data_IF_009511981555
#
_entry.id   IF_009511981555
#
_cell.length_a   1.000
_cell.length_b   1.000
_cell.length_c   1.000
_cell.angle_alpha   90.00
_cell.angle_beta   90.00
_cell.angle_gamma   90.00
#
_symmetry.space_group_name_H-M   'P 1'
#
loop_
_entity.id
_entity.type
_entity.pdbx_description
1 polymer ?
#
# COMPACT_ATOMS: atom_id res chain seq x y z
N UNK A 1 12.80 -0.60 28.24
CA UNK A 1 13.39 0.36 27.49
C UNK A 1 12.91 1.74 27.68
N UNK A 2 13.84 2.67 28.52
CA UNK A 2 12.61 4.15 28.65
C UNK A 2 12.10 4.73 26.81
N UNK A 3 11.12 4.60 27.26
CA UNK A 3 10.46 5.62 25.95
C UNK A 3 10.18 6.75 26.01
N UNK A 4 11.21 7.24 26.99
CA UNK A 4 11.65 8.87 27.25
C UNK A 4 12.55 9.38 26.21
N UNK A 5 13.46 8.60 25.51
CA UNK A 5 14.66 8.97 24.51
C UNK A 5 13.55 9.28 23.20
N UNK A 6 12.38 9.01 23.04
CA UNK A 6 12.08 9.03 21.44
C UNK A 6 11.15 10.28 21.38
N UNK A 7 10.55 11.05 22.18
CA UNK A 7 10.41 11.95 22.19
C UNK A 7 11.15 13.59 22.86
N UNK A 8 12.33 13.56 23.22
CA UNK A 8 12.71 14.38 24.25
C UNK A 8 15.19 14.34 23.90
N UNK A 9 15.21 12.99 23.45
CA UNK A 9 16.52 13.39 23.22
C UNK A 9 16.85 13.29 21.60
N UNK A 10 15.80 13.02 20.98
CA UNK A 10 16.34 12.92 19.24
C UNK A 10 17.04 14.25 18.58
N UNK A 11 17.01 15.21 19.25
CA UNK A 11 17.68 16.14 18.43
C UNK A 11 18.46 16.72 19.69
N UNK A 12 20.05 16.71 20.09
CA UNK A 12 20.52 16.81 21.00
C UNK A 12 20.96 18.39 20.91
N UNK A 13 20.47 19.38 19.84
CA UNK A 13 20.65 20.55 19.46
C UNK A 13 19.12 21.59 19.52
N UNK A 14 17.66 20.85 19.60
CA UNK A 14 17.03 21.75 19.20
C UNK A 14 15.66 21.13 20.10
N UNK A 15 15.75 19.77 20.77
CA UNK A 15 14.85 19.74 21.81
C UNK A 15 15.17 20.14 23.39
N UNK A 16 16.73 19.80 23.46
CA UNK A 16 16.66 20.34 24.95
C UNK A 16 16.22 21.91 25.57
N UNK A 17 16.69 22.76 24.12
CA UNK A 17 16.43 24.12 24.49
C UNK A 17 14.81 24.32 24.08
N UNK A 18 13.86 23.39 23.52
CA UNK A 18 12.62 23.89 22.81
C UNK A 18 12.11 23.22 24.57
N UNK A 19 12.28 22.32 25.08
CA UNK A 19 11.56 22.29 26.28
C UNK A 19 11.95 22.97 27.65
N UNK A 20 13.16 23.51 27.63
CA UNK A 20 13.26 24.48 28.60
C UNK A 20 13.07 25.88 28.39
N UNK A 21 12.86 26.23 26.47
CA UNK A 21 12.79 27.81 26.06
C UNK A 21 11.02 27.67 26.33
N UNK A 22 9.72 26.84 26.17
CA UNK A 22 8.82 26.14 26.97
C UNK A 22 7.96 26.31 27.82
N UNK A 23 7.49 27.23 28.16
CA UNK A 23 6.82 27.07 29.79
C UNK A 23 5.70 26.08 29.53
N UNK A 24 5.77 24.81 29.26
CA UNK A 24 4.94 23.52 29.00
C UNK A 24 4.35 23.23 30.76
N UNK A 25 3.09 22.91 31.17
CA UNK A 25 2.98 22.84 33.05
C UNK A 25 2.96 20.78 32.66
N UNK A 26 2.76 20.34 31.88
CA UNK A 26 2.77 19.26 31.45
C UNK A 26 3.45 18.28 30.69
N UNK A 27 4.51 17.30 30.62
CA UNK A 27 4.91 17.00 29.08
C UNK A 27 4.12 15.22 28.92
N UNK A 28 3.50 15.01 28.46
CA UNK A 28 2.47 13.58 28.09
C UNK A 28 3.78 12.93 27.23
N UNK A 29 4.04 11.84 27.60
CA UNK A 29 5.43 10.76 26.76
C UNK A 29 4.56 9.41 26.57
N UNK A 30 3.34 9.40 26.91
CA UNK A 30 2.54 8.18 26.79
C UNK A 30 1.98 8.83 25.95
N UNK A 31 0.21 7.89 25.56
CA UNK A 31 -0.81 8.54 25.27
C UNK A 31 -1.18 10.05 25.45
N UNK A 32 -1.34 10.73 24.54
CA UNK A 32 -1.88 12.30 24.89
C UNK A 32 -3.27 12.06 25.16
N UNK A 33 -4.56 11.41 25.03
CA UNK A 33 -5.54 11.34 24.92
C UNK A 33 -5.97 10.75 26.35
N UNK A 34 -4.83 9.97 26.80
CA UNK A 34 -4.95 9.69 28.99
C UNK A 34 -5.08 10.55 29.45
N UNK A 35 -3.71 11.12 28.76
CA UNK A 35 -3.37 12.69 29.71
C UNK A 35 -3.86 14.07 29.40
N UNK A 36 -4.72 14.21 28.70
CA UNK A 36 -5.78 15.16 28.90
C UNK A 36 -7.10 14.81 29.80
N UNK A 37 -7.61 13.48 29.16
CA UNK A 37 -8.86 13.16 30.07
C UNK A 37 -8.42 12.80 31.12
N UNK A 38 -7.21 12.29 31.75
CA UNK A 38 -7.43 12.42 33.66
C UNK A 38 -6.88 13.94 33.95
N UNK A 39 -6.50 14.77 33.33
CA UNK A 39 -6.25 16.47 33.50
C UNK A 39 -7.87 17.34 33.33
N UNK A 40 -8.74 16.73 32.37
CA UNK A 40 -10.16 17.08 32.38
C UNK A 40 -10.65 16.73 33.76
N UNK A 41 -10.55 15.33 33.91
CA UNK A 41 -11.63 15.27 34.93
C UNK A 41 -11.26 15.04 36.33
N UNK A 42 -9.77 15.06 36.60
CA UNK A 42 -8.99 15.30 38.12
C UNK A 42 -8.56 16.59 37.77
N UNK A 43 -8.51 17.60 36.79
CA UNK A 43 -7.55 18.38 36.72
C UNK A 43 -6.12 18.79 37.19
N UNK A 44 -5.36 19.21 37.51
CA UNK A 44 -4.00 19.14 37.56
C UNK A 44 -3.15 18.65 38.31
N UNK A 45 -3.54 18.24 39.75
CA UNK A 45 -3.43 16.75 40.47
C UNK A 45 -3.46 15.73 39.68
N UNK A 46 -4.46 15.38 39.27
CA UNK A 46 -4.87 14.15 38.27
C UNK A 46 -4.16 13.89 37.16
N UNK A 47 -2.85 14.63 36.56
CA UNK A 47 -2.19 14.19 35.53
C UNK A 47 -1.56 12.92 35.86
N UNK A 48 -1.81 12.17 35.21
CA UNK A 48 -1.00 10.40 34.97
C UNK A 48 -0.26 10.40 33.08
N UNK A 49 0.99 10.10 33.41
CA UNK A 49 1.79 9.68 32.39
C UNK A 49 1.62 8.46 31.90
N UNK A 50 0.48 7.73 31.16
CA UNK A 50 0.14 6.27 31.09
C UNK A 50 -0.55 6.54 29.53
N UNK A 51 -0.25 4.95 29.28
CA UNK A 51 -1.14 4.76 28.39
C UNK A 51 -2.71 4.20 28.50
N UNK A 52 -3.63 4.77 27.86
CA UNK A 52 -4.87 4.13 26.49
C UNK A 52 -5.09 2.89 27.28
N UNK A 53 -6.16 2.51 28.25
CA UNK A 53 -6.45 1.12 28.10
C UNK A 53 -7.40 0.54 26.91
N UNK A 54 -7.56 -0.53 26.76
CA UNK A 54 -8.59 -1.03 24.97
C UNK A 54 -9.93 -0.45 25.00
N UNK A 55 -10.56 -0.19 26.71
CA UNK A 55 -11.91 0.48 27.02
C UNK A 55 -11.62 1.82 26.45
N UNK A 56 -10.78 2.22 26.50
CA UNK A 56 -10.71 3.92 26.55
C UNK A 56 -10.93 4.16 24.88
N UNK A 57 -9.80 3.50 24.37
CA UNK A 57 -9.00 3.46 22.83
C UNK A 57 -10.45 3.03 22.02
N UNK A 58 -10.86 1.89 22.53
CA UNK A 58 -12.39 1.92 21.78
C UNK A 58 -13.14 3.22 21.82
N UNK A 59 -13.74 3.53 23.19
CA UNK A 59 -14.74 4.30 23.16
C UNK A 59 -14.22 6.17 22.19
N UNK A 60 -12.59 6.50 22.65
CA UNK A 60 -12.62 7.45 22.28
C UNK A 60 -12.50 7.28 20.41
N UNK A 61 -12.24 5.99 20.10
CA UNK A 61 -11.78 5.59 18.26
C UNK A 61 -13.14 6.18 18.01
N UNK A 62 -14.02 5.76 18.41
CA UNK A 62 -15.72 5.93 18.10
C UNK A 62 -16.07 7.17 18.37
N UNK A 63 -15.78 7.60 19.12
CA UNK A 63 -16.02 8.93 19.77
C UNK A 63 -15.60 10.72 18.93
N UNK A 64 -14.62 9.49 18.35
CA UNK A 64 -13.45 10.52 17.48
C UNK A 64 -13.83 10.28 16.14
N UNK A 65 -14.73 9.72 15.79
CA UNK A 65 -15.30 9.18 14.36
C UNK A 65 -15.69 10.39 13.45
N UNK A 66 -16.36 11.36 13.70
CA UNK A 66 -16.96 12.35 13.08
C UNK A 66 -15.64 13.32 13.17
N UNK A 67 -14.46 13.19 13.02
CA UNK A 67 -13.44 14.01 12.46
C UNK A 67 -13.34 13.83 11.03
N UNK A 68 -13.69 12.52 10.73
CA UNK A 68 -13.25 12.70 8.84
C UNK A 68 -14.53 13.16 8.27
N UNK A 69 -15.78 14.11 8.70
CA UNK A 69 -16.31 14.81 8.26
C UNK A 69 -16.01 15.81 8.08
N UNK A 70 -14.80 16.33 8.80
CA UNK A 70 -14.24 17.47 8.75
C UNK A 70 -13.04 17.58 7.50
N UNK A 71 -12.86 16.62 7.11
CA UNK A 71 -11.88 16.54 6.06
C UNK A 71 -12.63 16.63 4.65
N UNK A 72 -11.42 17.30 3.98
CA UNK A 72 -12.36 18.17 2.02
C UNK A 72 -12.69 17.61 1.48
N UNK A 73 -11.84 15.88 1.73
CA UNK A 73 -12.45 15.02 0.70
C UNK A 73 -13.16 13.61 1.03
N UNK A 74 -14.28 14.09 2.04
CA UNK A 74 -15.28 13.71 2.67
C UNK A 74 -16.50 13.55 1.90
N UNK A 75 -17.08 12.63 1.50
CA UNK A 75 -16.64 10.83 1.55
C UNK A 75 -15.72 10.29 0.99
N UNK A 76 -16.14 11.24 -0.66
CA UNK A 76 -15.50 10.48 -1.73
C UNK A 76 -14.14 9.93 -1.84
N UNK A 77 -13.39 10.93 -1.39
CA UNK A 77 -12.04 10.38 -1.38
C UNK A 77 -11.02 10.86 -0.19
N UNK A 78 -11.11 9.62 0.98
CA UNK A 78 -10.76 9.62 1.89
C UNK A 78 -10.40 8.21 2.29
N UNK A 79 -9.39 7.63 2.73
CA UNK A 79 -9.20 6.74 3.27
C UNK A 79 -8.56 6.39 4.76
N UNK A 80 -9.54 5.75 5.52
CA UNK A 80 -8.61 6.18 6.79
C UNK A 80 -8.10 4.64 7.33
N UNK A 81 -6.78 4.96 7.88
CA UNK A 81 -5.92 3.76 8.67
C UNK A 81 -6.83 3.58 9.71
N UNK A 82 -6.47 2.39 10.16
CA UNK A 82 -6.57 1.42 11.40
C UNK A 82 -5.81 0.72 12.04
N UNK A 83 -4.75 1.52 13.08
CA UNK A 83 -4.04 0.87 13.53
C UNK A 83 -4.72 -0.64 14.78
N UNK A 84 -3.50 -1.27 14.12
CA UNK A 84 -4.11 -2.63 14.95
C UNK A 84 -3.27 -3.27 15.88
N UNK A 85 -1.77 -2.70 15.64
CA UNK A 85 -0.82 -3.26 16.49
C UNK A 85 0.13 -2.12 16.72
N UNK A 86 0.69 -2.25 17.68
CA UNK A 86 2.11 -1.27 18.17
C UNK A 86 3.68 -2.11 18.60
N UNK A 87 4.79 -1.78 18.33
CA UNK A 87 6.16 -2.55 18.86
C UNK A 87 6.14 -3.82 17.77
N UNK A 88 7.17 -3.96 17.80
CA UNK A 88 7.84 -5.29 16.82
C UNK A 88 8.73 -6.39 17.70
N UNK A 89 8.83 -7.51 17.69
CA UNK A 89 9.39 -8.51 18.41
C UNK A 89 11.00 -8.56 17.92
N UNK A 90 11.09 -7.90 16.56
CA UNK A 90 12.79 -7.86 16.03
C UNK A 90 13.36 -6.72 16.14
N UNK A 91 14.65 -6.46 16.05
CA UNK A 91 15.47 -5.50 16.16
C UNK A 91 16.21 -4.95 15.28
N UNK A 92 15.61 -4.76 14.05
CA UNK A 92 16.31 -4.09 12.84
C UNK A 92 17.12 -2.98 12.67
N UNK A 93 18.26 -2.38 12.66
CA UNK A 93 19.54 -1.34 13.07
C UNK A 93 18.49 -0.22 12.80
N UNK A 94 18.09 0.40 12.10
CA UNK A 94 17.52 1.37 11.75
C UNK A 94 16.10 1.63 11.77
N UNK A 95 15.42 0.67 12.67
CA UNK A 95 13.61 0.97 13.11
C UNK A 95 13.29 1.37 14.46
N UNK A 96 12.08 2.01 14.48
CA UNK A 96 11.70 2.92 15.44
C UNK A 96 10.85 1.56 16.17
N UNK A 97 10.52 0.97 15.17
CA UNK A 97 9.09 0.21 15.89
C UNK A 97 9.68 -0.71 17.33
N UNK A 98 10.49 -1.30 17.35
CA UNK A 98 11.13 -2.33 18.44
C UNK A 98 11.06 -1.00 19.56
N UNK A 99 11.26 0.00 19.72
CA UNK A 99 11.14 1.22 20.48
C UNK A 99 9.61 1.44 21.69
N UNK A 100 8.86 1.10 21.11
CA UNK A 100 7.56 0.60 21.51
C UNK A 100 7.55 -0.85 22.34
N UNK A 101 8.52 -1.30 22.34
CA UNK A 101 8.56 -2.85 22.71
C UNK A 101 7.82 -3.83 22.51
N UNK A 102 7.34 -4.73 22.62
CA UNK A 102 6.64 -6.32 22.28
C UNK A 102 5.61 -5.89 21.74
N UNK A 103 4.92 -6.84 20.80
CA UNK A 103 3.39 -5.79 19.93
C UNK A 103 2.81 -6.17 21.02
N UNK A 104 1.73 -5.19 20.75
CA UNK A 104 0.84 -4.81 21.57
C UNK A 104 -0.65 -5.00 20.64
N UNK A 105 -1.24 -5.41 20.64
CA UNK A 105 -2.96 -5.96 19.78
C UNK A 105 -3.67 -5.45 20.37
N UNK A 106 -4.65 -4.38 19.54
CA UNK A 106 -6.08 -4.13 20.13
C UNK A 106 -6.80 -5.33 19.55
N UNK A 107 -7.51 -5.67 20.95
CA UNK A 107 -8.54 -6.40 20.00
C UNK A 107 -9.39 -6.54 18.68
N UNK A 108 -9.55 -7.54 17.85
CA UNK A 108 -10.65 -7.39 16.95
C UNK A 108 -11.88 -7.03 16.82
N UNK A 109 -12.07 -6.91 17.87
CA UNK A 109 -13.79 -6.11 18.39
C UNK A 109 -13.56 -5.13 18.18
N UNK A 110 -12.55 -4.21 18.66
CA UNK A 110 -12.43 -2.80 18.92
C UNK A 110 -11.77 -2.33 17.88
N UNK A 111 -11.22 -2.73 16.76
CA UNK A 111 -11.03 -2.01 15.26
C UNK A 111 -12.24 -2.25 14.23
N UNK A 112 -13.24 -3.80 14.74
CA UNK A 112 -14.25 -3.68 14.49
C UNK A 112 -15.67 -2.38 14.43
N UNK A 113 -15.26 -2.25 16.05
CA UNK A 113 -16.24 -0.83 16.64
C UNK A 113 -16.04 0.40 15.87
N UNK A 114 -14.49 0.33 15.59
CA UNK A 114 -14.15 1.94 14.60
C UNK A 114 -14.54 1.64 13.65
N UNK A 115 -14.58 0.71 13.02
CA UNK A 115 -14.73 0.88 11.42
C UNK A 115 -16.05 1.22 11.20
N UNK A 116 -17.17 0.46 12.33
CA UNK A 116 -18.32 0.99 12.39
C UNK A 116 -19.28 2.25 12.63
N UNK A 117 -18.36 2.89 13.40
CA UNK A 117 -18.56 3.99 13.69
C UNK A 117 -17.98 4.91 12.79
N UNK A 118 -16.92 4.71 11.99
CA UNK A 118 -16.47 5.50 10.45
C UNK A 118 -17.22 4.86 9.09
N UNK A 119 -17.80 4.12 9.29
CA UNK A 119 -19.07 3.44 8.19
C UNK A 119 -19.98 4.16 8.36
N UNK A 120 -20.62 3.95 9.28
CA UNK A 120 -21.74 5.50 9.65
C UNK A 120 -22.13 6.72 9.65
N UNK A 121 -20.09 7.13 8.85
CA UNK A 121 -20.28 8.44 8.28
C UNK A 121 -19.81 8.39 6.89
N UNK A 122 -20.53 7.59 6.20
CA UNK A 122 -20.32 7.28 4.54
C UNK A 122 -18.28 7.08 4.55
N UNK A 123 -17.83 6.64 5.33
CA UNK A 123 -16.47 6.33 5.05
C UNK A 123 -16.30 4.71 4.65
N UNK A 124 -16.18 4.21 3.37
CA UNK A 124 -16.02 3.22 2.48
C UNK A 124 -14.41 2.47 2.14
N UNK A 125 -13.15 3.25 2.40
CA UNK A 125 -12.15 3.14 2.27
C UNK A 125 -11.49 2.89 3.36
N UNK A 126 -10.44 1.28 4.08
CA UNK A 126 -9.83 1.01 4.95
C UNK A 126 -8.60 0.31 4.61
N UNK A 127 -7.64 1.35 5.54
CA UNK A 127 -6.36 -0.18 5.42
C UNK A 127 -5.79 -0.17 7.04
N UNK A 128 -5.79 -1.36 6.85
CA UNK A 128 -5.42 -2.38 8.38
C UNK A 128 -3.84 -1.88 8.44
N UNK A 129 -3.20 -0.99 9.05
CA UNK A 129 -2.08 -0.40 9.10
C UNK A 129 -0.87 -0.37 10.63
N UNK A 130 -0.15 0.66 10.74
CA UNK A 130 0.48 0.44 11.74
C UNK A 130 0.95 -1.08 12.18
N UNK A 131 1.28 -2.32 11.80
CA UNK A 131 1.34 -3.07 12.18
C UNK A 131 3.12 -3.80 11.68
N UNK A 132 3.70 -4.09 12.39
CA UNK A 132 4.71 -5.14 11.76
C UNK A 132 4.91 -6.10 10.78
N UNK A 133 3.47 -7.19 11.60
CA UNK A 133 3.49 -8.25 10.45
C UNK A 133 1.45 -8.61 10.82
N UNK A 134 1.12 -7.82 9.93
CA UNK A 134 -0.51 -8.86 10.16
C UNK A 134 -1.02 -10.24 10.48
N UNK A 135 0.23 -11.34 9.86
CA UNK A 135 0.11 -12.47 10.23
C UNK A 135 0.01 -13.06 11.41
N UNK A 136 1.06 -12.17 12.63
CA UNK A 136 0.74 -12.31 13.33
C UNK A 136 0.00 -11.87 15.13
N UNK A 137 -1.03 -11.06 14.11
CA UNK A 137 -2.17 -10.25 14.61
C UNK A 137 -2.52 -10.84 15.84
N UNK A 138 -2.98 -10.00 17.29
CA UNK A 138 -3.90 -11.27 18.16
C UNK A 138 -3.03 -12.40 18.56
N UNK A 139 -1.85 -12.29 18.50
CA UNK A 139 -0.97 -13.98 19.02
C UNK A 139 0.37 -12.85 19.93
N UNK A 140 1.30 -13.82 19.71
CA UNK A 140 2.40 -14.01 20.47
C UNK A 140 3.76 -12.66 19.23
N UNK A 141 3.39 -11.93 18.30
CA UNK A 141 3.61 -11.25 17.51
C UNK A 141 4.95 -11.90 16.45
N UNK A 142 5.02 -12.96 16.62
CA UNK A 142 5.77 -14.28 15.52
C UNK A 142 5.38 -15.08 14.68
N UNK A 143 4.05 -15.73 15.32
CA UNK A 143 3.26 -16.94 15.08
C UNK A 143 2.14 -16.55 14.17
N UNK A 144 1.81 -17.10 13.05
CA UNK A 144 0.50 -16.36 12.63
C UNK A 144 -0.98 -17.39 13.38
N UNK A 145 -1.56 -16.22 13.49
CA UNK A 145 -2.75 -16.09 14.26
C UNK A 145 -4.37 -16.12 13.49
N UNK A 146 -4.92 -17.37 12.41
CA UNK A 146 -5.53 -17.13 11.54
C UNK A 146 -7.09 -16.72 11.84
N UNK A 147 -7.35 -17.39 13.10
CA UNK A 147 -8.89 -17.36 14.20
C UNK A 147 -8.99 -15.73 14.53
N UNK A 148 -7.90 -15.29 14.95
CA UNK A 148 -7.87 -13.54 15.00
C UNK A 148 -8.42 -12.93 14.01
N UNK A 149 -7.43 -13.08 12.74
CA UNK A 149 -7.54 -12.47 10.91
C UNK A 149 -8.82 -12.89 10.95
N UNK A 150 -9.54 -14.21 11.08
CA UNK A 150 -11.11 -14.61 10.64
C UNK A 150 -11.99 -13.27 11.14
N UNK A 151 -12.04 -13.51 12.37
CA UNK A 151 -12.59 -12.60 13.54
C UNK A 151 -12.61 -11.02 13.38
N UNK A 152 -11.15 -10.36 12.83
CA UNK A 152 -11.14 -9.07 12.38
C UNK A 152 -11.59 -9.01 11.05
N UNK A 153 -11.17 -9.56 10.20
CA UNK A 153 -11.68 -9.41 8.89
C UNK A 153 -13.31 -9.69 8.53
N UNK A 154 -13.82 -10.49 9.23
CA UNK A 154 -15.27 -11.10 8.80
C UNK A 154 -16.01 -10.03 9.73
N UNK A 155 -15.78 -9.49 11.12
CA UNK A 155 -16.07 -8.43 11.68
C UNK A 155 -16.10 -7.31 10.96
N UNK A 156 -15.14 -6.82 10.47
CA UNK A 156 -14.80 -5.75 9.08
C UNK A 156 -16.02 -5.60 8.19
N UNK A 157 -16.16 -6.70 7.62
CA UNK A 157 -17.73 -6.82 6.54
C UNK A 157 -18.67 -7.26 6.94
N UNK A 158 -19.17 -7.99 8.01
CA UNK A 158 -20.19 -7.56 8.61
C UNK A 158 -20.85 -6.09 9.33
N UNK A 159 -19.64 -5.20 9.62
CA UNK A 159 -20.03 -3.59 9.87
C UNK A 159 -20.28 -2.53 8.80
N UNK A 160 -19.05 -2.86 7.85
CA UNK A 160 -19.30 -2.38 6.44
C UNK A 160 -19.60 -3.03 5.00
N UNK A 161 -20.68 -3.59 5.04
CA UNK A 161 -20.87 -4.38 3.49
C UNK A 161 -20.64 -3.96 2.41
N UNK A 162 -20.82 -2.46 2.10
CA UNK A 162 -20.66 -1.70 1.16
C UNK A 162 -19.07 -1.41 1.09
N UNK A 163 -18.22 -1.54 1.87
CA UNK A 163 -16.58 -1.04 1.73
C UNK A 163 -16.46 -1.37 -0.17
N UNK A 164 -15.90 0.06 -0.36
CA UNK A 164 -15.02 -0.31 -1.83
C UNK A 164 -13.62 -0.59 -1.19
N UNK A 165 -12.52 -0.11 -0.93
CA UNK A 165 -11.18 -0.37 -0.18
C UNK A 165 -10.70 -1.32 1.35
N UNK A 166 -10.56 -2.66 0.90
CA UNK A 166 -10.25 -2.99 1.93
C UNK A 166 -8.53 -3.37 1.87
N UNK A 167 -7.68 -2.80 2.31
CA UNK A 167 -6.03 -3.50 2.41
C UNK A 167 -5.57 -3.41 4.19
N UNK A 168 -4.11 -3.62 3.43
CA UNK A 168 -3.68 -4.14 4.71
C UNK A 168 -2.15 -3.33 4.25
N UNK A 169 -1.27 -2.94 5.70
CA UNK A 169 0.40 -2.55 5.07
C UNK A 169 1.19 -3.95 4.99
N UNK A 170 2.21 -4.27 6.20
CA UNK A 170 3.10 -4.73 6.42
C UNK A 170 2.69 -6.30 6.74
N UNK A 171 3.20 -7.38 5.88
CA UNK A 171 3.38 -8.54 6.30
C UNK A 171 5.04 -9.31 6.37
N UNK A 172 5.22 -9.92 7.56
CA UNK A 172 6.34 -10.02 7.52
C UNK A 172 6.74 -11.63 6.73
N UNK A 173 8.12 -11.44 6.02
CA UNK A 173 8.18 -12.65 5.25
C UNK A 173 8.88 -13.52 5.64
N UNK A 174 9.52 -13.57 7.14
CA UNK A 174 9.89 -14.73 8.04
C UNK A 174 9.04 -15.52 8.85
N UNK A 175 7.89 -15.03 8.96
CA UNK A 175 6.88 -15.57 9.20
C UNK A 175 6.00 -16.34 8.35
N UNK A 176 5.90 -15.97 7.05
CA UNK A 176 5.39 -16.76 5.89
C UNK A 176 6.35 -17.97 6.11
N UNK A 177 7.53 -18.47 5.80
CA UNK A 177 8.44 -19.22 5.74
C UNK A 177 8.66 -20.39 6.64
N UNK A 178 8.30 -19.51 8.14
CA UNK A 178 8.53 -20.57 9.49
C UNK A 178 7.33 -21.17 9.43
N UNK A 179 6.45 -20.24 9.35
CA UNK A 179 5.30 -21.10 9.47
C UNK A 179 4.15 -21.14 8.19
N UNK A 180 4.64 -21.84 7.45
CA UNK A 180 4.17 -21.99 5.84
C UNK A 180 2.25 -22.57 6.22
N UNK A 181 2.12 -23.65 6.33
CA UNK A 181 0.90 -23.94 6.80
C UNK A 181 -0.27 -22.83 7.24
N UNK A 182 -0.11 -22.37 8.46
CA UNK A 182 -0.60 -20.85 8.58
C UNK A 182 -0.48 -19.59 8.26
N UNK A 183 0.39 -19.95 7.64
CA UNK A 183 0.31 -18.54 7.08
C UNK A 183 -0.19 -18.42 5.72
N UNK A 184 -0.80 -19.74 4.93
CA UNK A 184 -1.40 -20.04 4.00
C UNK A 184 -2.57 -19.62 3.94
N UNK A 185 -3.03 -20.37 5.63
CA UNK A 185 -4.83 -20.35 5.88
C UNK A 185 -4.80 -18.50 6.09
N UNK A 186 -4.20 -17.84 7.12
CA UNK A 186 -3.99 -16.38 7.41
C UNK A 186 -3.72 -15.61 5.76
N UNK A 187 -2.75 -15.96 4.74
CA UNK A 187 -2.85 -15.19 3.47
C UNK A 187 -4.62 -15.36 2.78
N UNK A 188 -4.95 -16.57 2.68
CA UNK A 188 -6.47 -16.52 2.38
C UNK A 188 -7.26 -16.03 3.15
N UNK A 189 -7.45 -16.28 4.18
CA UNK A 189 -8.29 -15.08 4.61
C UNK A 189 -8.37 -13.69 4.52
N UNK A 190 -7.15 -13.33 4.47
CA UNK A 190 -6.90 -11.77 3.53
C UNK A 190 -7.46 -11.78 2.58
N UNK A 191 -6.90 -12.19 1.50
CA UNK A 191 -7.53 -12.46 0.36
C UNK A 191 -9.34 -12.48 -0.23
N UNK A 192 -9.66 -13.25 0.46
CA UNK A 192 -11.09 -13.39 0.57
C UNK A 192 -11.99 -11.97 1.16
N UNK A 193 -11.27 -11.32 1.57
CA UNK A 193 -12.17 -9.98 2.30
C UNK A 193 -11.34 -8.49 1.69
N UNK A 194 -9.57 -8.82 1.03
CA UNK A 194 -9.48 -7.18 0.91
C UNK A 194 -9.92 -7.28 -0.52
N UNK A 195 -9.90 -6.06 -0.68
CA UNK A 195 -10.31 -5.61 -2.32
C UNK A 195 -9.48 -6.01 -3.64
N UNK A 196 -9.60 -6.14 -4.86
CA UNK A 196 -8.26 -6.38 -5.90
C UNK A 196 -6.88 -4.77 -5.52
N UNK A 197 -5.93 -5.31 -5.81
CA UNK A 197 -4.50 -4.58 -5.88
C UNK A 197 -3.98 -3.81 -4.67
N UNK A 198 -4.23 -4.88 -3.60
CA UNK A 198 -3.61 -5.19 -2.12
C UNK A 198 -2.32 -5.39 -2.50
N UNK A 199 -1.45 -4.98 -1.47
CA UNK A 199 -0.14 -5.25 -1.18
C UNK A 199 0.34 -5.41 0.27
N UNK A 200 1.11 -6.54 -0.18
CA UNK A 200 1.55 -7.67 1.19
C UNK A 200 2.95 -6.75 1.23
N UNK A 201 3.00 -5.84 2.32
CA UNK A 201 4.67 -4.82 1.97
C UNK A 201 5.53 -5.91 2.96
N UNK A 202 6.60 -6.74 2.31
CA UNK A 202 7.77 -7.20 2.97
C UNK A 202 8.96 -6.69 3.46
N UNK A 203 9.45 -6.70 4.44
CA UNK A 203 10.90 -5.65 4.79
C UNK A 203 11.95 -6.94 4.87
N UNK A 204 12.41 -7.01 3.37
CA UNK A 204 13.34 -7.73 2.93
C UNK A 204 14.91 -7.07 3.41
N UNK A 205 14.52 -5.25 2.82
CA UNK A 205 15.49 -4.42 3.57
C UNK A 205 16.90 -4.27 2.41
N UNK A 206 17.48 -5.95 2.49
CA UNK A 206 18.68 -5.95 1.82
C UNK A 206 19.36 -7.65 1.27
N UNK A 207 19.10 -7.89 0.32
CA UNK A 207 19.16 -9.00 -0.24
C UNK A 207 21.10 -9.39 0.16
N UNK A 208 21.83 -8.69 0.53
CA UNK A 208 23.44 -8.64 0.90
C UNK A 208 23.95 -9.37 2.54
N UNK A 209 23.79 -10.68 2.47
CA UNK A 209 24.02 -11.16 4.20
C UNK A 209 24.87 -10.67 4.85
N UNK A 210 25.78 -9.87 4.23
CA UNK A 210 26.73 -9.01 5.41
C UNK A 210 25.95 -8.00 6.06
N UNK A 211 24.99 -7.06 4.95
CA UNK A 211 24.67 -6.20 5.47
C UNK A 211 23.34 -6.57 6.22
N UNK A 212 22.77 -7.67 6.20
CA UNK A 212 21.66 -8.74 6.81
C UNK A 212 21.93 -8.31 8.02
N UNK A 213 23.10 -9.35 8.00
CA UNK A 213 23.97 -10.01 9.27
C UNK A 213 24.49 -8.12 10.56
N UNK A 214 24.65 -7.03 9.90
CA UNK A 214 25.45 -6.08 10.56
C UNK A 214 24.15 -5.36 11.08
N UNK A 215 23.20 -5.36 10.26
CA UNK A 215 22.04 -5.21 11.16
C UNK A 215 20.35 -5.49 11.60
N UNK A 216 20.79 -6.59 12.21
CA UNK A 216 20.08 -7.50 12.43
C UNK A 216 18.56 -7.78 11.84
N UNK A 217 18.92 -8.22 10.48
CA UNK A 217 17.80 -7.89 9.73
C UNK A 217 17.28 -9.49 9.69
N UNK A 218 15.69 -9.80 9.77
CA UNK A 218 15.40 -10.79 10.36
C UNK A 218 15.17 -11.97 8.92
N UNK A 219 15.17 -11.58 8.07
CA UNK A 219 15.02 -12.62 6.89
C UNK A 219 16.28 -12.46 5.70
N UNK A 220 16.38 -13.82 4.96
CA UNK A 220 17.31 -13.71 3.85
C UNK A 220 16.78 -13.72 3.04
N UNK A 221 17.89 -13.58 1.94
CA UNK A 221 16.82 -13.56 0.42
C UNK A 221 16.33 -14.31 -0.07
N UNK A 222 16.94 -15.70 0.31
CA UNK A 222 15.68 -16.98 -0.10
C UNK A 222 14.94 -17.16 0.98
N UNK A 223 14.96 -16.93 1.76
CA UNK A 223 13.53 -17.08 2.86
C UNK A 223 12.82 -16.12 2.21
N UNK A 224 12.92 -14.94 1.79
CA UNK A 224 11.87 -13.39 1.48
C UNK A 224 11.55 -14.32 -0.63
N UNK A 225 12.22 -14.97 -0.96
CA UNK A 225 11.93 -15.58 -2.17
C UNK A 225 10.52 -16.41 -2.05
N UNK A 226 11.05 -17.67 -1.30
CA UNK A 226 10.00 -18.54 -0.84
C UNK A 226 8.50 -18.12 -0.45
N UNK A 227 8.87 -17.04 1.02
CA UNK A 227 7.59 -16.14 0.94
C UNK A 227 6.90 -15.52 -0.59
N UNK A 228 7.16 -14.79 -1.03
CA UNK A 228 7.18 -14.38 -2.58
C UNK A 228 6.49 -15.24 -3.14
N UNK A 229 6.94 -16.59 -3.15
CA UNK A 229 6.06 -17.76 -3.92
C UNK A 229 4.83 -17.82 -3.17
N UNK A 230 5.29 -18.34 -2.13
CA UNK A 230 3.64 -18.58 -0.94
C UNK A 230 2.20 -17.58 -1.48
N UNK A 231 3.02 -16.07 -1.15
CA UNK A 231 1.59 -15.17 -1.43
C UNK A 231 1.03 -15.30 -3.06
N UNK A 232 2.12 -15.34 -4.18
CA UNK A 232 1.46 -15.16 -5.47
C UNK A 232 0.66 -16.65 -5.50
N UNK A 233 1.06 -17.78 -5.16
CA UNK A 233 0.21 -19.31 -5.13
C UNK A 233 -1.16 -18.95 -4.36
N UNK A 234 -1.13 -18.21 -3.17
CA UNK A 234 -1.62 -18.39 -2.22
C UNK A 234 -3.07 -17.22 -2.98
N UNK A 235 -3.06 -16.07 -3.32
CA UNK A 235 -3.23 -14.46 -3.72
C UNK A 235 -2.89 -14.08 -4.59
N UNK A 236 -1.97 -14.54 -5.48
CA UNK A 236 -1.87 -13.46 -6.87
C UNK A 236 -2.78 -13.74 -7.34
N UNK A 237 -3.79 -14.33 -7.44
CA UNK A 237 -5.32 -14.80 -8.25
C UNK A 237 -5.70 -13.12 -8.69
N UNK A 238 -6.61 -13.13 -9.72
CA UNK A 238 -7.71 -12.25 -10.48
C UNK A 238 -9.43 -12.73 -10.10
N UNK A 239 -9.94 -11.60 -9.43
CA UNK A 239 -11.32 -11.58 -9.35
C UNK A 239 -11.91 -12.46 -10.46
N UNK A 240 -12.61 -13.78 -10.08
CA UNK A 240 -13.22 -14.37 -11.22
C UNK A 240 -12.42 -15.20 -12.53
N UNK A 241 -11.14 -14.64 -12.37
CA UNK A 241 -9.72 -15.75 -13.18
C UNK A 241 -8.85 -16.81 -12.60
N UNK A 242 -8.86 -17.57 -13.44
CA UNK A 242 -7.67 -19.15 -13.24
C UNK A 242 -6.30 -18.27 -12.78
N UNK A 243 -6.03 -18.65 -11.72
CA UNK A 243 -4.38 -18.43 -11.13
C UNK A 243 -3.85 -18.22 -12.24
N UNK A 244 -3.62 -18.69 -13.27
CA UNK A 244 -2.41 -19.05 -14.24
C UNK A 244 -2.92 -18.34 -15.40
N UNK A 245 -3.84 -17.84 -15.60
CA UNK A 245 -4.46 -17.01 -16.84
C UNK A 245 -4.03 -15.44 -16.71
N UNK A 246 -3.80 -14.73 -18.38
CA UNK A 246 -3.82 -13.97 -18.63
C UNK A 246 -5.33 -13.13 -18.37
N UNK A 247 -5.47 -11.88 -18.05
CA UNK A 247 -6.77 -11.52 -17.82
C UNK A 247 -8.02 -11.89 -19.31
N UNK A 248 -8.93 -12.45 -18.07
CA UNK A 248 -9.70 -12.95 -19.48
C UNK A 248 -10.60 -11.63 -19.64
N UNK A 249 -10.94 -10.75 -20.63
CA UNK A 249 -11.08 -9.92 -21.05
C UNK A 249 -13.45 -10.29 -21.63
N UNK A 250 -13.46 -11.23 -21.38
CA UNK A 250 -14.87 -11.55 -21.38
C UNK A 250 -15.83 -11.25 -20.11
N UNK A 251 -14.85 -11.58 -19.00
CA UNK A 251 -15.17 -10.86 -17.23
C UNK A 251 -14.65 -9.78 -17.12
N UNK A 252 -15.54 -8.89 -16.33
CA UNK A 252 -15.16 -7.53 -15.75
C UNK A 252 -14.26 -7.92 -14.51
N UNK A 253 -15.01 -8.59 -13.93
CA UNK A 253 -14.38 -9.24 -12.46
C UNK A 253 -12.75 -9.73 -12.83
N UNK A 254 -12.31 -10.34 -13.50
CA UNK A 254 -11.37 -10.86 -14.40
C UNK A 254 -10.15 -9.78 -14.80
N UNK A 255 -10.65 -8.67 -15.26
CA UNK A 255 -9.87 -7.81 -16.02
C UNK A 255 -9.30 -6.77 -14.88
N UNK A 256 -9.56 -7.41 -13.18
CA UNK A 256 -9.59 -6.09 -11.76
C UNK A 256 -7.92 -6.25 -11.83
N UNK A 257 -7.17 -5.94 -10.82
CA UNK A 257 -5.80 -6.60 -10.58
C UNK A 257 -5.86 -7.59 -9.81
N UNK A 258 -4.75 -8.16 -9.48
CA UNK A 258 -4.73 -9.41 -8.72
C UNK A 258 -4.86 -9.21 -6.97
N UNK A 259 -5.49 -10.47 -6.34
CA UNK A 259 -6.26 -9.70 -4.85
C UNK A 259 -5.35 -9.18 -3.77
N UNK A 260 -4.32 -10.23 -3.97
CA UNK A 260 -2.94 -9.63 -2.69
C UNK A 260 -1.74 -9.76 -3.61
N UNK A 261 -0.85 -9.20 -3.73
CA UNK A 261 0.58 -9.07 -4.26
C UNK A 261 1.76 -8.81 -2.93
N UNK A 262 2.96 -9.58 -2.82
CA UNK A 262 3.93 -9.17 -2.21
C UNK A 262 4.34 -7.43 -2.71
N UNK A 263 4.73 -6.42 -2.42
CA UNK A 263 5.43 -5.71 -1.75
C UNK A 263 7.24 -5.45 -1.22
N UNK A 264 8.39 -5.17 -2.15
CA UNK A 264 9.52 -5.35 -1.58
C UNK A 264 10.31 -4.21 -1.20
N UNK A 265 10.39 -4.17 0.56
CA UNK A 265 11.07 -2.78 0.91
C UNK A 265 12.19 -2.98 0.37
N UNK A 266 13.62 -2.00 0.21
CA UNK A 266 14.95 -2.27 0.21
C UNK A 266 15.49 -0.84 0.62
N UNK A 267 16.30 -0.77 1.71
CA UNK A 267 16.86 0.15 2.41
C UNK A 267 18.17 0.58 1.91
N UNK A 268 18.78 1.08 1.46
CA UNK A 268 19.85 1.88 1.18
C UNK A 268 20.74 2.40 2.37
N UNK A 269 22.10 2.62 2.68
CA UNK A 269 22.66 3.07 3.56
C UNK A 269 22.87 2.86 4.77
N UNK A 270 22.71 1.61 4.63
CA UNK A 270 23.03 0.55 5.88
C UNK A 270 24.14 0.11 6.42
N UNK A 271 24.58 -0.36 7.60
CA UNK A 271 25.94 -1.04 8.19
C UNK A 271 26.26 -1.79 7.43
N UNK A 272 27.49 -2.36 6.55
CA UNK A 272 27.92 -2.57 5.72
C UNK A 272 28.06 -2.66 4.23
N UNK A 273 27.07 -1.73 3.73
CA UNK A 273 26.70 -1.55 2.54
C UNK A 273 27.86 -1.25 2.05
N UNK A 274 28.05 -1.37 0.39
CA UNK A 274 28.84 -1.68 -0.30
C UNK A 274 28.35 -1.69 -1.99
N UNK A 275 29.07 -0.83 -2.23
CA UNK A 275 28.41 -1.58 -4.28
C UNK A 275 28.46 -2.57 -4.65
N UNK A 276 28.55 -3.80 -4.20
CA UNK A 276 28.04 -5.04 -4.49
C UNK A 276 26.66 -5.33 -3.63
N UNK A 277 26.23 -5.06 -2.52
CA UNK A 277 24.98 -4.87 -2.07
C UNK A 277 23.97 -4.11 -2.88
N UNK A 278 24.05 -3.67 -4.16
CA UNK A 278 23.08 -3.05 -5.06
C UNK A 278 22.98 -4.16 -6.38
N UNK A 279 23.81 -4.82 -6.37
CA UNK A 279 24.25 -6.05 -7.08
C UNK A 279 23.63 -7.15 -6.68
N UNK A 280 23.46 -7.49 -5.12
CA UNK A 280 22.48 -8.45 -4.68
C UNK A 280 21.60 -8.44 -4.64
N UNK A 281 20.92 -6.94 -4.58
CA UNK A 281 19.14 -6.44 -4.75
C UNK A 281 18.45 -6.73 -5.65
N UNK A 282 19.85 -6.16 -6.98
CA UNK A 282 19.33 -6.46 -8.06
C UNK A 282 19.17 -7.61 -8.96
N UNK A 283 20.27 -8.51 -8.21
CA UNK A 283 19.80 -10.42 -8.53
C UNK A 283 19.16 -10.73 -7.67
N UNK A 284 18.44 -10.49 -6.75
CA UNK A 284 17.05 -10.84 -5.70
C UNK A 284 16.09 -10.41 -6.81
N UNK A 285 15.61 -9.30 -7.40
CA UNK A 285 14.52 -8.70 -8.17
C UNK A 285 14.38 -9.40 -9.75
N UNK A 286 15.34 -9.77 -9.90
CA UNK A 286 15.75 -10.48 -11.32
C UNK A 286 15.26 -11.97 -11.15
N UNK A 287 15.01 -12.41 -10.12
CA UNK A 287 15.51 -13.85 -9.62
C UNK A 287 14.01 -13.92 -9.60
N UNK A 288 13.11 -12.95 -9.18
CA UNK A 288 11.54 -13.01 -8.77
C UNK A 288 11.19 -12.63 -10.09
N UNK A 289 11.64 -12.28 -10.75
CA UNK A 289 10.61 -11.05 -11.85
C UNK A 289 10.96 -13.21 -13.13
N UNK A 290 12.82 -13.59 -13.38
CA UNK A 290 12.76 -14.93 -14.44
C UNK A 290 11.90 -16.35 -13.56
N UNK A 291 11.51 -16.09 -12.32
CA UNK A 291 10.80 -17.28 -11.87
C UNK A 291 9.21 -17.28 -12.35
N UNK A 292 8.81 -16.19 -13.13
CA UNK A 292 7.95 -15.34 -13.61
C UNK A 292 6.66 -14.79 -12.34
N UNK A 293 7.21 -14.88 -11.44
CA UNK A 293 6.47 -14.43 -10.01
C UNK A 293 5.91 -12.71 -10.25
N UNK A 294 4.92 -12.22 -9.60
CA UNK A 294 4.97 -10.84 -9.49
C UNK A 294 4.74 -10.46 -8.06
N UNK A 295 4.94 -9.04 -8.16
CA UNK A 295 5.55 -7.88 -7.26
C UNK A 295 4.85 -6.70 -7.18
N UNK A 296 3.52 -6.50 -6.56
CA UNK A 296 3.15 -5.19 -6.88
C UNK A 296 4.21 -3.72 -6.53
N UNK A 297 4.98 -3.92 -6.24
CA UNK A 297 5.50 -3.17 -5.85
C UNK A 297 7.18 -3.23 -5.59
N UNK A 298 8.26 -2.09 -5.77
CA UNK A 298 9.43 -2.49 -5.08
C UNK A 298 9.92 -1.08 -4.58
N UNK A 299 9.90 -1.02 -3.42
CA UNK A 299 9.83 0.43 -2.58
C UNK A 299 11.66 0.51 -2.30
N UNK A 300 12.49 1.57 -3.07
CA UNK A 300 13.58 1.45 -2.96
C UNK A 300 13.91 2.74 -2.03
N UNK A 301 14.30 3.14 -0.93
CA UNK A 301 14.64 3.85 0.49
C UNK A 301 16.02 4.21 0.38
N UNK A 302 15.89 5.21 1.12
CA UNK A 302 17.66 5.55 1.85
C UNK A 302 17.19 5.41 3.53
N UNK A 303 18.53 4.81 3.88
CA UNK A 303 17.60 5.15 5.27
C UNK A 303 17.32 6.36 6.00
N UNK A 304 16.69 6.75 7.46
CA UNK A 304 16.59 8.09 7.97
C UNK A 304 17.22 7.38 9.20
N UNK A 305 18.86 8.19 9.72
CA UNK A 305 19.20 7.92 10.91
C UNK A 305 18.58 8.50 12.04
N UNK A 306 17.65 7.96 13.04
CA UNK A 306 16.79 8.38 13.77
C UNK A 306 17.30 8.15 15.27
N UNK A 307 17.30 8.96 15.88
CA UNK A 307 18.00 8.56 17.38
C UNK A 307 17.46 7.60 17.66
N UNK A 308 18.34 6.73 19.05
CA UNK A 308 17.42 5.52 19.43
C UNK A 308 17.73 4.65 19.13
N UNK A 309 18.30 4.67 17.29
CA UNK A 309 18.32 3.50 16.67
C UNK A 309 20.10 3.01 16.49
N UNK A 310 20.49 2.02 16.50
CA UNK A 310 21.66 1.76 16.11
C UNK A 310 22.85 2.67 14.56
N UNK A 311 21.83 2.99 14.24
CA UNK A 311 22.08 3.96 12.28
C UNK A 311 22.32 5.52 12.90
N UNK A 312 21.64 5.89 13.95
CA UNK A 312 21.63 7.48 14.21
C UNK A 312 23.02 8.24 13.71
N UNK A 313 24.01 7.31 14.28
CA UNK A 313 25.16 7.97 13.96
C UNK A 313 25.94 7.69 12.71
N UNK A 314 25.63 6.41 11.92
CA UNK A 314 26.45 6.05 10.80
C UNK A 314 25.30 5.96 9.31
N UNK A 315 24.19 6.00 9.35
CA UNK A 315 23.56 5.81 8.72
C UNK A 315 23.57 7.00 7.56
N UNK A 316 23.62 8.32 8.15
CA UNK A 316 23.15 9.03 6.86
C UNK A 316 25.09 9.66 6.27
N UNK A 317 25.91 9.23 6.98
CA UNK A 317 27.11 9.27 6.00
C UNK A 317 26.98 8.24 4.86
N UNK A 318 27.10 6.86 5.68
CA UNK A 318 26.97 5.89 4.40
C UNK A 318 26.00 5.92 3.32
N UNK A 319 24.86 6.87 3.08
CA UNK A 319 23.65 7.09 2.97
C UNK A 319 23.82 8.41 1.47
N UNK A 320 25.02 9.09 2.01
CA UNK A 320 25.82 10.04 1.49
C UNK A 320 26.84 9.84 0.59
N UNK A 321 27.36 9.10 0.60
CA UNK A 321 28.97 8.44 -0.09
C UNK A 321 28.14 7.79 -1.17
N UNK A 322 27.07 6.89 -0.57
CA UNK A 322 26.52 6.32 -2.13
C UNK A 322 25.60 6.77 -2.30
N UNK A 323 24.91 7.97 -2.35
CA UNK A 323 24.38 8.52 -3.23
C UNK A 323 24.22 8.60 -4.46
N UNK A 324 25.17 8.47 -5.51
CA UNK A 324 25.00 8.35 -6.58
C UNK A 324 25.27 7.03 -7.17
N UNK A 325 25.15 5.92 -6.48
CA UNK A 325 25.32 4.91 -7.12
C UNK A 325 24.03 4.56 -6.55
N UNK A 326 23.48 4.89 -5.53
CA UNK A 326 21.60 4.83 -5.90
C UNK A 326 20.70 5.60 -6.18
N UNK A 327 21.06 6.29 -7.08
CA UNK A 327 20.26 7.22 -8.39
C UNK A 327 20.92 6.38 -9.32
N UNK A 328 21.76 5.62 -9.76
CA UNK A 328 21.78 5.12 -11.14
C UNK A 328 21.23 3.45 -10.73
N UNK A 329 21.36 2.99 -9.11
CA UNK A 329 20.63 1.59 -8.68
C UNK A 329 18.76 2.05 -9.11
N UNK A 330 18.30 2.60 -8.73
CA UNK A 330 16.93 2.88 -8.63
C UNK A 330 16.39 3.54 -10.22
N UNK A 331 17.14 3.70 -10.53
CA UNK A 331 16.84 4.25 -12.08
C UNK A 331 17.10 2.76 -13.10
N UNK A 332 17.90 2.05 -13.04
CA UNK A 332 17.81 0.52 -13.71
C UNK A 332 17.21 -0.20 -13.35
N UNK A 333 16.53 -0.35 -11.60
CA UNK A 333 15.28 -1.35 -10.91
C UNK A 333 14.27 -0.78 -11.79
N UNK A 334 14.02 0.84 -12.06
CA UNK A 334 13.35 0.73 -12.44
C UNK A 334 12.78 0.60 -13.94
N UNK A 335 13.75 0.73 -14.56
CA UNK A 335 13.92 0.36 -16.07
C UNK A 335 13.66 -1.21 -16.51
N UNK A 336 14.48 -1.70 -15.42
CA UNK A 336 14.76 -3.20 -15.95
C UNK A 336 13.81 -4.25 -14.71
N UNK A 337 13.12 -4.12 -13.92
CA UNK A 337 11.90 -4.63 -13.63
C UNK A 337 11.00 -3.99 -13.19
N UNK A 338 10.99 -2.66 -12.38
CA UNK A 338 9.04 -1.81 -12.35
C UNK A 338 8.63 -1.89 -13.50
N UNK A 339 9.09 -1.87 -14.29
CA UNK A 339 8.15 -1.47 -15.82
C UNK A 339 7.70 -2.97 -16.33
N UNK A 340 8.81 -3.60 -16.45
CA UNK A 340 8.60 -5.13 -17.35
C UNK A 340 7.53 -6.03 -15.93
N UNK A 341 7.53 -5.83 -14.71
CA UNK A 341 6.81 -6.16 -13.66
C UNK A 341 5.65 -5.53 -13.53
N UNK A 342 5.02 -4.05 -13.79
CA UNK A 342 3.98 -3.41 -13.93
C UNK A 342 3.14 -3.81 -15.16
N UNK A 343 3.47 -4.49 -16.08
CA UNK A 343 2.95 -4.74 -17.47
C UNK A 343 2.55 -6.40 -17.29
N UNK A 344 3.38 -7.47 -16.12
CA UNK A 344 2.69 -8.17 -16.17
C UNK A 344 1.66 -8.47 -15.00
N UNK A 345 1.67 -7.47 -14.01
CA UNK A 345 0.75 -7.17 -12.82
C UNK A 345 -0.67 -6.58 -13.36
N UNK A 346 -0.55 -5.73 -13.75
CA UNK A 346 -1.88 -4.94 -14.81
C UNK A 346 -1.54 -4.62 -16.24
N UNK A 347 -1.51 -5.84 -17.16
CA UNK A 347 -1.71 -5.91 -18.95
C UNK A 347 -2.24 -4.57 -19.05
N UNK A 348 -2.02 -4.44 -20.33
CA UNK A 348 -3.15 -3.60 -21.21
C UNK A 348 -4.61 -4.11 -21.33
N UNK A 349 -5.81 -3.44 -20.78
CA UNK A 349 -7.06 -4.09 -21.01
C UNK A 349 -7.35 -4.12 -19.35
N UNK A 350 -6.80 -4.43 -18.27
CA UNK A 350 -7.06 -4.11 -17.12
C UNK A 350 -7.76 -3.12 -16.92
N UNK A 351 -8.54 -3.33 -16.07
CA UNK A 351 -9.20 -2.10 -15.80
C UNK A 351 -9.01 -1.56 -14.40
N UNK A 352 -9.37 -0.45 -13.64
CA UNK A 352 -8.30 0.17 -12.67
C UNK A 352 -10.14 0.84 -12.12
N UNK A 353 -11.15 0.60 -11.27
CA UNK A 353 -12.32 1.25 -10.93
C UNK A 353 -11.92 2.39 -10.09
N UNK A 354 -13.14 3.17 -10.28
CA UNK A 354 -12.89 4.30 -9.43
C UNK A 354 -11.51 5.32 -8.84
N UNK A 355 -10.81 5.58 -10.15
CA UNK A 355 -9.60 6.10 -9.97
C UNK A 355 -10.28 8.00 -10.67
N UNK A 356 -9.68 8.68 -9.10
CA UNK A 356 -10.38 9.73 -8.66
C UNK A 356 -9.08 10.70 -9.78
N UNK A 357 -9.75 11.68 -10.39
CA UNK A 357 -9.17 12.38 -10.57
C UNK A 357 -8.29 13.98 -10.08
N UNK A 358 -7.30 14.27 -10.25
CA UNK A 358 -6.72 14.98 -9.19
C UNK A 358 -6.64 16.38 -10.04
N UNK A 359 -5.55 16.13 -10.99
CA UNK A 359 -4.90 17.39 -11.90
C UNK A 359 -4.56 17.14 -12.72
N UNK A 360 -4.47 17.84 -13.80
CA UNK A 360 -4.05 18.66 -14.82
C UNK A 360 -2.48 18.80 -15.41
N UNK A 361 -1.91 17.85 -16.00
CA UNK A 361 -0.75 18.26 -16.65
C UNK A 361 -0.02 17.93 -18.19
N UNK A 362 0.55 18.63 -18.63
CA UNK A 362 1.07 18.52 -19.97
C UNK A 362 -0.45 18.15 -21.37
N UNK A 363 -1.54 18.85 -20.78
CA UNK A 363 -2.65 18.50 -21.90
C UNK A 363 -3.39 16.97 -21.38
N UNK A 364 -2.81 16.47 -20.27
CA UNK A 364 -3.54 15.11 -19.74
C UNK A 364 -4.14 15.15 -18.26
N UNK A 365 -5.14 14.55 -17.86
CA UNK A 365 -5.27 14.48 -16.61
C UNK A 365 -4.92 13.51 -16.31
N UNK A 366 -4.65 13.16 -14.53
CA UNK A 366 -4.01 12.56 -13.53
C UNK A 366 -4.87 12.48 -12.96
N UNK A 367 -4.96 10.57 -11.97
CA UNK A 367 -5.86 10.35 -11.25
C UNK A 367 -5.25 9.25 -10.42
N UNK A 368 -5.73 8.64 -9.33
CA UNK A 368 -5.16 7.48 -8.54
C UNK A 368 -6.83 6.80 -8.10
N UNK A 369 -6.80 5.42 -7.68
CA UNK A 369 -7.46 4.50 -6.92
C UNK A 369 -7.16 5.00 -5.78
N UNK A 370 -8.36 5.02 -4.66
CA UNK A 370 -8.21 5.02 -3.25
C UNK A 370 -7.32 3.58 -3.09
N UNK A 371 -6.29 3.03 -2.03
CA UNK A 371 -5.74 2.36 -1.43
C UNK A 371 -4.01 1.94 -1.35
N UNK A 372 -3.70 1.12 -0.98
CA UNK A 372 -2.22 0.67 -0.46
C UNK A 372 -1.59 1.35 -2.04
N UNK A 373 -0.71 1.83 -1.56
CA UNK A 373 0.57 1.96 -3.12
C UNK A 373 -0.66 2.37 -4.89
N UNK A 374 -1.14 3.10 -4.85
CA UNK A 374 -2.04 3.90 -5.89
C UNK A 374 -1.23 3.75 -7.08
N UNK A 375 -1.86 3.24 -8.12
CA UNK A 375 -1.00 3.77 -9.64
C UNK A 375 -1.70 4.90 -10.18
N UNK A 376 -0.30 5.86 -10.64
CA UNK A 376 -0.82 7.33 -10.93
C UNK A 376 -1.09 6.77 -12.38
N UNK A 377 -2.43 6.96 -13.19
CA UNK A 377 -2.94 6.81 -14.46
C UNK A 377 -3.25 8.12 -14.99
N UNK A 378 -2.63 8.23 -15.95
CA UNK A 378 -2.74 9.54 -16.93
C UNK A 378 -3.64 8.66 -17.98
N UNK A 379 -4.56 10.12 -18.03
CA UNK A 379 -5.50 10.09 -19.20
C UNK A 379 -5.66 10.75 -20.53
N UNK A 380 -5.38 10.66 -21.56
CA UNK A 380 -5.39 11.99 -22.88
C UNK A 380 -6.42 12.98 -22.54
N UNK A 381 -6.49 14.36 -22.61
CA UNK A 381 -7.24 15.10 -22.40
C UNK A 381 -7.73 15.94 -21.24
N UNK A 382 -8.13 17.16 -21.02
CA UNK A 382 -8.55 17.47 -19.95
C UNK A 382 -9.84 17.33 -19.66
N UNK A 383 -10.05 16.82 -18.49
CA UNK A 383 -11.38 16.46 -17.35
C UNK A 383 -11.60 17.00 -16.60
N UNK A 384 -13.10 17.02 -16.18
CA UNK A 384 -13.13 17.74 -14.94
C UNK A 384 -12.57 16.45 -13.55
N UNK A 385 -11.76 17.64 -12.75
CA UNK A 385 -11.64 17.36 -11.86
C UNK A 385 -12.16 16.73 -10.49
N UNK A 386 -11.89 16.03 -9.39
CA UNK A 386 -12.87 15.16 -8.63
C UNK A 386 -13.99 14.65 -9.37
N UNK A 387 -14.13 14.27 -9.91
CA UNK A 387 -14.54 13.14 -10.74
C UNK A 387 -14.37 11.57 -10.04
N UNK A 388 -14.96 10.70 -10.20
CA UNK A 388 -14.48 9.31 -10.20
C UNK A 388 -14.81 8.25 -11.62
N UNK A 389 -13.97 7.65 -11.80
CA UNK A 389 -14.44 6.90 -13.15
C UNK A 389 -13.57 5.93 -13.41
N UNK A 390 -14.19 5.04 -14.11
CA UNK A 390 -13.17 3.55 -14.40
C UNK A 390 -12.45 3.60 -15.86
N UNK A 391 -11.15 2.97 -16.07
CA UNK A 391 -10.29 3.13 -16.28
C UNK A 391 -9.54 2.33 -17.39
N UNK A 392 -9.60 1.36 -18.23
CA UNK A 392 -8.82 0.53 -18.87
C UNK A 392 -7.57 1.15 -19.56
N UNK A 393 -6.64 0.02 -18.56
CA UNK A 393 -5.01 0.56 -18.90
C UNK A 393 -4.93 0.58 -20.24
N UNK A 394 -3.78 1.24 -21.12
CA UNK A 394 -3.63 1.22 -22.57
C UNK A 394 -2.02 0.77 -22.53
N UNK A 395 -1.19 1.64 -22.05
CA UNK A 395 0.27 1.52 -21.56
C UNK A 395 0.74 1.64 -20.26
N UNK A 396 2.44 1.93 -20.35
CA UNK A 396 2.93 1.80 -19.10
C UNK A 396 4.15 2.84 -18.99
N UNK A 397 4.32 3.09 -18.08
CA UNK A 397 5.60 3.82 -17.88
C UNK A 397 6.33 3.38 -16.22
N UNK A 398 6.98 3.58 -15.65
CA UNK A 398 7.95 2.88 -14.99
C UNK A 398 7.30 2.69 -14.15
N UNK A 399 6.18 3.38 -13.19
CA UNK A 399 5.17 3.22 -11.82
C UNK A 399 3.88 3.88 -12.26
N UNK A 400 3.71 4.16 -13.21
CA UNK A 400 2.35 4.64 -13.62
C UNK A 400 1.87 4.01 -14.66
N UNK A 401 0.40 4.24 -15.51
CA UNK A 401 -0.31 3.34 -16.59
C UNK A 401 -0.50 4.62 -17.15
N UNK A 402 -1.02 4.60 -18.49
CA UNK A 402 -1.61 5.60 -19.52
C UNK A 402 -3.12 4.85 -19.34
N UNK A 403 -4.04 5.51 -19.36
CA UNK A 403 -5.34 4.20 -19.98
C UNK A 403 -6.36 5.73 -20.67
N UNK A 404 -7.33 4.56 -20.51
CA UNK A 404 -9.13 5.60 -21.43
C UNK A 404 -10.00 5.57 -20.58
N UNK A 405 -10.82 5.91 -20.42
CA UNK A 405 -11.91 5.57 -19.49
C UNK A 405 -12.78 4.28 -19.83
N UNK A 406 -13.39 3.69 -18.93
CA UNK A 406 -13.93 2.46 -19.12
C UNK A 406 -15.37 2.18 -18.71
N UNK A 407 -16.20 1.67 -20.03
CA UNK A 407 -16.13 1.18 -21.27
C UNK A 407 -16.39 2.96 -21.88
N UNK A 408 -15.08 2.70 -23.38
CA UNK A 408 -14.99 3.92 -23.85
C UNK A 408 -15.89 3.79 -24.99
N UNK A 409 -16.96 5.20 -25.21
CA UNK A 409 -17.48 4.97 -26.60
C UNK A 409 -17.08 5.45 -27.47
N UNK A 410 -16.98 4.38 -28.84
CA UNK A 410 -16.07 4.52 -29.80
C UNK A 410 -16.69 5.49 -30.66
N UNK A 411 -18.02 5.91 -30.84
CA UNK A 411 -18.38 6.91 -31.55
C UNK A 411 -18.22 8.21 -30.98
N UNK A 412 -17.96 8.40 -29.71
CA UNK A 412 -17.50 9.91 -29.47
C UNK A 412 -16.16 9.88 -28.85
N UNK A 413 -15.29 8.93 -28.53
CA UNK A 413 -13.99 8.57 -28.56
C UNK A 413 -13.62 9.69 -28.87
N UNK A 414 -11.82 10.71 -28.94
CA UNK A 414 -11.44 11.47 -29.42
C UNK A 414 -9.83 10.76 -30.41
N UNK A 415 -9.64 11.17 -30.94
CA UNK A 415 -8.53 10.85 -31.78
C UNK A 415 -7.28 10.63 -31.01
N UNK A 416 -7.09 10.94 -29.75
CA UNK A 416 -6.24 11.18 -28.80
C UNK A 416 -6.00 9.83 -28.13
N UNK A 417 -7.49 9.58 -27.71
CA UNK A 417 -8.05 8.59 -26.71
C UNK A 417 -7.87 7.04 -27.47
N UNK A 418 -8.24 7.14 -28.75
CA UNK A 418 -7.98 6.05 -29.50
C UNK A 418 -6.84 5.81 -29.96
N UNK A 419 -5.83 6.76 -29.97
CA UNK A 419 -4.75 6.83 -30.57
C UNK A 419 -3.64 6.30 -29.50
N UNK A 420 -3.81 6.16 -28.01
CA UNK A 420 -3.35 5.32 -26.77
C UNK A 420 -3.44 4.08 -26.83
N UNK A 421 -4.27 3.18 -27.39
CA UNK A 421 -4.84 2.03 -26.86
C UNK A 421 -4.28 0.88 -28.23
N UNK A 422 -3.57 -0.28 -27.24
CA UNK A 422 -2.58 -0.94 -28.42
C UNK A 422 -2.54 -1.43 -29.42
N UNK A 423 -2.08 -1.39 -30.65
CA UNK A 423 -2.02 -1.19 -32.11
C UNK A 423 -3.01 -0.76 -32.55
N UNK A 424 -3.18 0.40 -31.97
CA UNK A 424 -4.09 1.81 -32.60
C UNK A 424 -2.96 3.05 -32.64
N UNK A 425 -2.33 3.33 -33.93
CA UNK A 425 -1.37 4.78 -34.23
C UNK A 425 -2.59 5.49 -34.47
N UNK A 426 -2.02 6.80 -35.01
CA UNK A 426 -3.10 7.81 -35.65
C UNK A 426 -3.75 7.69 -36.75
N UNK A 427 -2.86 6.77 -37.96
CA UNK A 427 -4.31 6.41 -39.18
C UNK A 427 -5.13 5.29 -38.41
N UNK A 428 -4.92 4.33 -37.86
CA UNK A 428 -5.79 3.61 -37.12
C UNK A 428 -7.12 4.20 -36.08
N UNK A 429 -6.41 5.26 -35.55
CA UNK A 429 -7.47 5.96 -34.61
C UNK A 429 -7.94 7.47 -35.58
N UNK A 430 -7.35 8.11 -36.80
CA UNK A 430 -7.94 8.37 -37.88
C UNK A 430 -9.24 7.98 -39.10
N UNK A 431 -9.31 6.36 -39.33
CA UNK A 431 -9.77 5.79 -40.01
C UNK A 431 -11.52 5.36 -39.24
N UNK A 432 -11.02 5.26 -37.64
CA UNK A 432 -12.32 4.61 -36.70
C UNK A 432 -12.75 5.87 -37.11
N UNK A 433 -12.16 7.26 -36.60
CA UNK A 433 -12.84 8.73 -36.67
C UNK A 433 -14.14 8.61 -37.59
N UNK A 434 -13.37 8.41 -38.93
CA UNK A 434 -14.46 8.70 -40.41
C UNK A 434 -14.82 7.52 -40.34
N UNK A 435 -15.07 6.58 -39.96
CA UNK A 435 -15.25 5.40 -40.15
C UNK A 435 -17.52 5.75 -39.23
N UNK A 436 -17.31 6.70 -38.74
CA UNK A 436 -18.43 6.82 -37.66
C UNK A 436 -19.60 7.12 -38.18
N UNK A 437 -20.93 6.49 -37.60
CA UNK A 437 -21.00 5.64 -36.61
C UNK A 437 -20.87 4.43 -36.63
N UNK A 438 -20.81 3.57 -35.92
CA UNK A 438 -20.35 2.07 -35.31
C UNK A 438 -21.62 1.71 -34.74
N UNK A 439 -22.38 0.41 -35.12
CA UNK A 439 -23.34 -0.07 -34.21
C UNK A 439 -22.42 -1.32 -33.35
N UNK A 440 -22.08 -1.63 -33.55
CA UNK A 440 -20.91 -2.47 -32.90
C UNK A 440 -19.74 -2.52 -32.31
N UNK A 441 -18.67 -2.41 -31.43
CA UNK A 441 -17.58 -2.43 -30.90
C UNK A 441 -16.74 -3.33 -31.54
N UNK A 442 -17.25 -4.05 -32.60
CA UNK A 442 -16.68 -5.41 -33.06
C UNK A 442 -16.32 -4.72 -34.68
N UNK A 443 -16.52 -4.33 -34.85
CA UNK A 443 -16.40 -3.27 -36.31
C UNK A 443 -15.16 -2.25 -36.70
N UNK A 444 -14.73 -1.62 -34.93
CA UNK A 444 -13.58 -1.10 -35.06
C UNK A 444 -12.47 -2.04 -35.10
N UNK A 445 -12.57 -3.33 -34.37
CA UNK A 445 -11.95 -4.41 -34.77
C UNK A 445 -11.88 -5.50 -33.03
N UNK A 446 -11.74 -6.69 -33.09
CA UNK A 446 -11.86 -7.74 -32.37
C UNK A 446 -10.88 -7.53 -30.91
N UNK A 447 -9.60 -7.07 -31.42
CA UNK A 447 -8.52 -6.18 -30.54
C UNK A 447 -8.88 -5.31 -30.00
N UNK A 448 -9.29 -4.87 -30.30
CA UNK A 448 -9.99 -3.33 -29.40
C UNK A 448 -11.40 -3.37 -28.36
N UNK A 449 -12.04 -4.43 -28.63
CA UNK A 449 -13.88 -4.95 -28.12
C UNK A 449 -13.51 -4.93 -26.65
N UNK A 450 -12.10 -5.08 -26.12
CA UNK A 450 -11.76 -4.95 -24.58
C UNK A 450 -11.93 -3.81 -23.81
N UNK A 451 -11.84 -2.64 -25.33
CA UNK A 451 -11.52 -0.93 -24.40
C UNK A 451 -12.92 -0.57 -24.43
N UNK A 452 -13.26 -1.13 -25.56
CA UNK A 452 -15.05 0.15 -26.31
C UNK A 452 -16.42 -0.47 -25.92
N UNK A 453 -16.65 0.36 -26.43
CA UNK A 453 -18.62 -0.27 -26.34
C UNK A 453 -19.00 0.71 -28.06
N UNK A 454 -19.96 0.70 -28.66
CA UNK A 454 -20.67 1.06 -29.35
C UNK A 454 -21.82 1.68 -28.71
N UNK A 455 -22.15 3.05 -28.76
CA UNK A 455 -23.21 3.60 -27.70
C UNK A 455 -22.88 3.70 -26.77
N UNK A 456 -23.71 5.38 -25.60
CA UNK A 456 -23.66 5.56 -24.43
C UNK A 456 -23.74 4.50 -23.43
N UNK A 457 -23.08 4.24 -22.33
CA UNK A 457 -23.35 3.31 -21.62
C UNK A 457 -25.00 3.40 -20.85
N UNK A 458 -25.57 2.64 -20.38
CA UNK A 458 -26.86 2.84 -20.06
C UNK A 458 -26.64 3.66 -18.50
N UNK A 459 -27.04 4.71 -18.58
CA UNK A 459 -26.87 5.41 -17.26
C UNK A 459 -27.26 4.55 -16.50
N UNK A 460 -26.08 4.34 -15.36
CA UNK A 460 -26.82 3.71 -13.95
C UNK A 460 -27.20 4.88 -13.00
N UNK A 461 -28.41 4.89 -13.23
CA UNK A 461 -29.58 5.85 -12.23
C UNK A 461 -29.29 5.23 -10.72
#
# INVERSE_FOLDING_TARGET
>A
MDRRRHLGEANEGASETARDDLDFDFLAMADVEAAVYDLVDSGMEGFNDRYRDVEEETRWARAGAFVVEQHPNHPDYLICEMETSRGCPYRCSFCTEPMYGNPDFRPPESVVDEVDALSDRDVAHFRLGRQADILAYGGDGETPNPDALRRLYSGIREVAPDLETLHLDNMNPITVVKWPEKAREGIRIIAEHNTPGDTAAFGLESADPDVMSDNNLNVTADECFEAVKIVNEVAGFRPGGDRDTAPNFGDDAARRLPKLLPGINLVHGLKGETAETFEHNKRFLQRVYDEGLMLRRVNIRQVMAFEGTDMAETGAEIAKDHKQLFKQYKQEVRETIDNPMLQRVAPPGTVLPDVHLEYHKDGKTFGRQLGTYPLLVGLPGERELGRTIDVAITDHGYRSVTGVPYPLDVNSASMAELATMPGVGRSRAGDIVVGRPYDTATEVGEDLRRFVTAGAPESAD
#
